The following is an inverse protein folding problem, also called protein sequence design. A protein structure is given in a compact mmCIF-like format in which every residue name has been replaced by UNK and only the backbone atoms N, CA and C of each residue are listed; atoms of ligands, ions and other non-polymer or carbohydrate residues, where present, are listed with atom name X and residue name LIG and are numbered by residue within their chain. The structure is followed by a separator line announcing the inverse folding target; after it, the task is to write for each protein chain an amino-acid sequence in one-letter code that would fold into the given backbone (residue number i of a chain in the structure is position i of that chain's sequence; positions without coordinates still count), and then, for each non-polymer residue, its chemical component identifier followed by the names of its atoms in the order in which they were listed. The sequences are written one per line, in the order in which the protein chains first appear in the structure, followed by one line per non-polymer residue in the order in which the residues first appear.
data_IF_246039195428
#
_entry.id   IF_246039195428
#
_cell.length_a   1.000
_cell.length_b   1.000
_cell.length_c   1.000
_cell.angle_alpha   90.00
_cell.angle_beta   90.00
_cell.angle_gamma   90.00
#
_symmetry.space_group_name_H-M   'P 1'
#
loop_
_entity.id
_entity.type
_entity.pdbx_description
1 polymer ?
#
# COMPACT_ATOMS: atom_id res chain seq x y z
N UNK A 1 -14.76 -38.60 -14.26
CA UNK A 1 -13.26 -39.73 -14.54
C UNK A 1 -12.84 -39.37 -15.38
N UNK A 2 -11.80 -38.73 -15.75
CA UNK A 2 -10.75 -38.33 -16.77
C UNK A 2 -10.79 -36.92 -16.75
N UNK A 3 -9.73 -35.63 -16.12
CA UNK A 3 -8.79 -35.66 -15.76
C UNK A 3 -8.10 -36.05 -17.06
N UNK A 4 -6.97 -34.69 -17.34
CA UNK A 4 -6.05 -34.01 -18.06
C UNK A 4 -5.54 -33.96 -19.74
N UNK A 5 -5.54 -32.85 -20.01
CA UNK A 5 -4.51 -32.55 -21.10
C UNK A 5 -4.90 -31.13 -21.34
N UNK A 6 -4.17 -29.91 -21.52
CA UNK A 6 -2.64 -29.45 -21.44
C UNK A 6 -2.59 -28.55 -20.62
N UNK A 7 -1.29 -28.45 -19.75
CA UNK A 7 -0.38 -27.84 -19.41
C UNK A 7 0.71 -27.93 -20.27
N UNK A 8 1.17 -26.79 -21.28
CA UNK A 8 2.06 -26.28 -21.95
C UNK A 8 2.08 -24.90 -22.77
N UNK A 9 2.50 -23.96 -21.85
CA UNK A 9 3.29 -22.91 -21.98
C UNK A 9 3.76 -22.43 -21.28
N UNK A 10 5.46 -23.32 -21.17
CA UNK A 10 6.14 -22.49 -20.43
C UNK A 10 6.72 -21.05 -20.85
N UNK A 11 6.28 -20.35 -19.68
CA UNK A 11 7.80 -19.08 -19.30
C UNK A 11 8.04 -18.90 -20.64
N UNK A 12 7.41 -17.95 -21.45
CA UNK A 12 7.75 -17.51 -22.52
C UNK A 12 7.70 -15.87 -22.09
N UNK A 13 8.76 -15.49 -21.29
CA UNK A 13 9.31 -13.83 -21.41
C UNK A 13 9.59 -13.24 -22.02
N UNK A 14 8.43 -13.09 -23.19
CA UNK A 14 8.71 -12.15 -24.52
C UNK A 14 8.90 -10.70 -24.03
N UNK A 15 9.63 -10.08 -24.99
CA UNK A 15 10.17 -8.64 -24.51
C UNK A 15 8.67 -7.24 -24.58
N UNK A 16 7.70 -8.33 -25.85
CA UNK A 16 6.45 -7.72 -25.88
C UNK A 16 5.41 -7.28 -24.45
N UNK A 17 5.53 -8.09 -24.18
CA UNK A 17 4.95 -7.98 -22.54
C UNK A 17 5.06 -6.65 -21.99
N UNK A 18 6.06 -5.97 -22.13
CA UNK A 18 7.28 -5.39 -21.47
C UNK A 18 6.32 -3.44 -22.06
N UNK A 19 6.32 -3.77 -23.53
CA UNK A 19 5.93 -2.56 -23.94
C UNK A 19 4.50 -1.68 -23.21
N UNK A 20 3.37 -2.34 -23.63
CA UNK A 20 2.41 -1.93 -23.31
C UNK A 20 2.46 -1.37 -21.46
N UNK A 21 3.72 -1.88 -20.63
CA UNK A 21 3.93 -1.59 -18.95
C UNK A 21 4.94 -0.31 -19.33
N UNK A 22 5.42 -0.10 -20.37
CA UNK A 22 6.48 1.02 -19.67
C UNK A 22 5.82 2.28 -20.03
N UNK A 23 4.56 2.58 -20.50
CA UNK A 23 4.26 4.39 -20.59
C UNK A 23 3.49 3.95 -18.92
N UNK A 24 3.16 3.51 -17.97
CA UNK A 24 3.09 3.73 -16.76
C UNK A 24 3.99 3.67 -16.09
N UNK A 25 4.84 2.78 -15.94
CA UNK A 25 5.64 2.73 -15.16
C UNK A 25 6.91 3.61 -15.35
N UNK A 26 7.08 4.61 -16.69
CA UNK A 26 7.46 5.82 -16.99
C UNK A 26 7.03 7.08 -16.00
N UNK A 27 5.90 7.13 -16.38
CA UNK A 27 5.02 8.31 -15.27
C UNK A 27 5.16 7.57 -13.85
N UNK A 28 5.16 6.53 -13.31
CA UNK A 28 5.54 6.49 -11.96
C UNK A 28 6.89 6.63 -11.50
N UNK A 29 7.98 6.29 -12.41
CA UNK A 29 9.49 6.52 -12.46
C UNK A 29 9.63 8.42 -12.23
N UNK A 30 8.76 9.18 -13.39
CA UNK A 30 9.08 10.63 -13.36
C UNK A 30 8.47 11.36 -11.93
N UNK A 31 7.17 10.74 -11.36
CA UNK A 31 6.65 11.23 -10.17
C UNK A 31 7.09 11.22 -9.47
N UNK A 32 8.05 9.99 -9.16
CA UNK A 32 9.27 9.88 -8.03
C UNK A 32 10.66 10.66 -8.25
N UNK A 33 10.65 10.76 -9.55
CA UNK A 33 11.80 11.40 -9.38
C UNK A 33 11.97 13.33 -9.31
N UNK A 34 10.44 13.54 -9.55
CA UNK A 34 10.36 14.93 -9.60
C UNK A 34 9.83 14.91 -8.12
N UNK A 35 9.34 14.11 -7.35
CA UNK A 35 9.02 14.53 -5.51
C UNK A 35 10.51 14.35 -5.04
N UNK A 36 11.65 13.86 -5.47
CA UNK A 36 13.12 13.87 -5.05
C UNK A 36 13.26 14.61 -5.03
N UNK A 37 13.45 15.49 -6.21
CA UNK A 37 13.68 16.37 -6.70
C UNK A 37 13.45 17.88 -6.04
N UNK A 38 12.03 17.93 -6.11
CA UNK A 38 11.81 18.65 -5.08
C UNK A 38 12.04 18.78 -3.37
N UNK A 39 12.09 17.68 -2.98
CA UNK A 39 12.46 17.15 -1.94
C UNK A 39 14.11 18.17 -1.57
N UNK A 40 15.00 17.85 -2.45
CA UNK A 40 16.17 18.47 -2.98
C UNK A 40 15.86 19.68 -2.65
N UNK A 41 15.45 20.08 -3.58
CA UNK A 41 15.14 21.83 -3.80
C UNK A 41 14.69 22.37 -2.30
N UNK A 42 13.83 21.82 -1.35
CA UNK A 42 13.72 22.45 -0.55
C UNK A 42 14.28 22.55 0.64
N UNK A 43 15.27 21.28 0.92
CA UNK A 43 16.22 20.94 1.86
C UNK A 43 17.26 22.39 1.55
N UNK A 44 17.35 22.67 0.18
CA UNK A 44 18.65 23.30 -0.34
C UNK A 44 18.04 24.88 0.31
N UNK A 45 16.97 25.39 -0.69
CA UNK A 45 16.39 26.68 -0.04
C UNK A 45 15.84 26.84 1.80
N UNK A 46 15.26 25.85 1.96
CA UNK A 46 14.73 26.01 3.59
C UNK A 46 15.12 25.45 4.68
N UNK A 47 16.46 24.54 4.38
CA UNK A 47 17.67 24.27 5.68
C UNK A 47 16.79 23.39 6.08
N UNK A 48 15.61 22.67 5.80
CA UNK A 48 14.93 21.11 6.50
C UNK A 48 13.70 21.29 5.55
N UNK A 49 13.71 19.80 5.61
CA UNK A 49 12.65 18.97 4.65
C UNK A 49 11.01 19.05 5.64
N UNK A 50 10.23 19.87 4.95
CA UNK A 50 8.76 20.15 5.62
C UNK A 50 7.69 19.12 5.31
N UNK A 51 8.14 18.09 4.25
CA UNK A 51 7.07 17.33 3.33
C UNK A 51 8.40 16.16 3.29
N UNK A 52 8.81 15.06 3.72
CA UNK A 52 9.19 14.15 3.02
C UNK A 52 9.04 13.83 1.61
N UNK A 53 9.76 13.21 0.88
CA UNK A 53 9.82 12.57 -0.60
C UNK A 53 8.23 11.66 -0.73
N UNK A 54 7.95 10.88 0.27
CA UNK A 54 6.78 10.14 0.23
C UNK A 54 5.30 11.18 0.09
N UNK A 55 5.41 11.52 0.65
CA UNK A 55 3.99 12.56 0.99
C UNK A 55 4.23 13.84 -0.20
N UNK A 56 4.96 14.40 -0.78
CA UNK A 56 5.44 14.72 -1.97
C UNK A 56 5.09 14.32 -3.42
N UNK A 57 5.51 12.77 -3.29
CA UNK A 57 5.10 11.57 -4.30
C UNK A 57 3.59 11.51 -4.12
N UNK A 58 2.79 11.45 -3.46
CA UNK A 58 1.49 11.00 -3.04
C UNK A 58 0.82 12.30 -3.53
N UNK A 59 0.97 13.49 -3.27
CA UNK A 59 0.85 15.13 -3.58
C UNK A 59 0.98 14.86 -5.27
N UNK A 60 1.91 14.85 -5.62
CA UNK A 60 2.10 15.12 -7.15
C UNK A 60 1.34 14.06 -7.90
N UNK A 61 1.30 12.57 -7.24
CA UNK A 61 0.73 11.46 -7.49
C UNK A 61 -0.86 12.08 -7.97
N UNK A 62 -1.32 12.71 -7.16
CA UNK A 62 -2.81 12.64 -6.99
C UNK A 62 -3.20 13.64 -7.85
N UNK A 63 -2.43 14.88 -7.82
CA UNK A 63 -2.81 15.93 -8.69
C UNK A 63 -2.72 15.77 -9.73
N UNK A 64 -1.75 14.70 -10.39
CA UNK A 64 -1.51 14.47 -11.67
C UNK A 64 -2.94 13.85 -12.39
N UNK A 65 -3.16 13.06 -11.04
CA UNK A 65 -4.11 11.73 -11.55
C UNK A 65 -5.96 12.63 -11.67
N UNK A 66 -5.97 13.64 -10.53
CA UNK A 66 -7.18 14.64 -10.72
C UNK A 66 -7.14 15.90 -12.03
N UNK A 67 -6.03 16.07 -12.15
CA UNK A 67 -6.10 17.01 -13.35
C UNK A 67 -5.84 16.30 -14.62
N UNK A 68 -5.15 15.77 -14.97
CA UNK A 68 -4.90 14.97 -16.14
C UNK A 68 -5.86 13.22 -16.55
N UNK A 69 -6.70 13.19 -17.49
CA UNK A 69 -7.00 12.22 -17.98
C UNK A 69 -5.99 11.04 -18.30
N UNK A 70 -5.09 10.16 -18.11
CA UNK A 70 -4.32 9.14 -18.20
C UNK A 70 -4.57 8.36 -19.13
N UNK A 71 -3.62 8.29 -20.04
CA UNK A 71 -3.88 7.14 -21.31
C UNK A 71 -4.40 5.68 -20.89
N UNK A 72 -5.42 4.72 -21.26
CA UNK A 72 -5.69 3.83 -20.95
C UNK A 72 -4.73 2.80 -20.90
N UNK A 73 -3.08 3.15 -21.56
CA UNK A 73 -2.20 2.29 -21.64
C UNK A 73 -1.28 2.36 -20.73
N UNK A 74 -1.39 3.52 -19.63
CA UNK A 74 -1.01 4.07 -18.75
C UNK A 74 -1.60 2.73 -17.29
N UNK A 75 -2.42 3.14 -17.68
CA UNK A 75 -3.21 1.73 -16.22
C UNK A 75 -2.76 0.60 -16.46
N UNK A 76 -1.94 -0.11 -17.33
CA UNK A 76 -1.50 -1.32 -17.14
C UNK A 76 -0.66 -1.42 -16.25
N UNK A 77 0.81 0.10 -16.34
CA UNK A 77 1.96 0.02 -15.56
C UNK A 77 1.76 0.06 -14.17
N UNK A 78 0.81 1.19 -14.19
CA UNK A 78 0.57 1.62 -12.50
C UNK A 78 0.34 0.34 -11.58
N UNK A 79 -0.66 -0.49 -12.45
CA UNK A 79 -1.30 -1.32 -11.46
C UNK A 79 -0.36 -2.45 -11.39
N UNK A 80 0.72 -2.95 -11.97
CA UNK A 80 2.07 -3.27 -12.36
C UNK A 80 2.91 -2.91 -11.23
N UNK A 81 2.64 -1.43 -10.75
CA UNK A 81 3.69 -1.12 -10.37
C UNK A 81 3.27 -0.76 -8.57
N UNK A 82 1.53 -0.77 -8.48
CA UNK A 82 1.37 -0.65 -7.25
C UNK A 82 0.72 -1.42 -6.65
N UNK A 83 0.92 -3.33 -7.49
CA UNK A 83 1.10 -4.47 -6.83
C UNK A 83 2.18 -4.81 -6.61
N UNK A 84 2.44 -5.80 -7.94
CA UNK A 84 3.47 -6.22 -8.23
C UNK A 84 4.97 -5.56 -8.22
N UNK A 85 5.25 -4.60 -7.99
CA UNK A 85 6.34 -4.03 -7.22
C UNK A 85 6.38 -3.55 -6.25
N UNK A 86 5.16 -3.32 -6.02
CA UNK A 86 5.20 -3.52 -4.33
C UNK A 86 5.25 -4.32 -3.31
N UNK A 87 4.78 -5.18 -3.44
CA UNK A 87 4.41 -7.00 -3.05
C UNK A 87 6.05 -7.01 -3.18
N UNK A 88 6.89 -7.10 -3.89
CA UNK A 88 8.51 -8.06 -4.04
C UNK A 88 8.89 -6.52 -3.04
N UNK A 89 8.72 -5.32 -3.10
CA UNK A 89 9.64 -4.69 -2.36
C UNK A 89 9.11 -4.69 -0.79
N UNK A 90 8.22 -5.21 0.13
CA UNK A 90 7.81 -5.14 1.02
C UNK A 90 8.27 -7.05 1.08
N UNK A 91 8.14 -7.56 0.13
CA UNK A 91 9.13 -9.15 0.87
C UNK A 91 10.35 -9.14 1.03
N UNK A 92 10.86 -7.98 0.32
CA UNK A 92 12.56 -7.46 0.25
C UNK A 92 12.63 -6.75 1.22
N UNK A 93 12.16 -5.64 2.39
CA UNK A 93 12.19 -5.19 3.27
C UNK A 93 12.06 -5.90 4.49
N UNK A 94 10.79 -7.35 4.55
CA UNK A 94 11.04 -8.43 5.03
C UNK A 94 11.98 -9.15 5.99
N UNK A 95 12.61 -9.49 4.38
CA UNK A 95 14.06 -10.28 4.74
C UNK A 95 15.02 -9.43 5.15
N UNK A 96 14.76 -8.14 4.49
CA UNK A 96 16.13 -7.45 5.59
C UNK A 96 15.93 -7.12 6.07
N UNK A 97 14.88 -7.02 7.46
CA UNK A 97 14.41 -7.21 8.66
C UNK A 97 14.86 -8.05 9.45
N UNK A 98 14.14 -9.23 9.09
CA UNK A 98 14.31 -10.43 9.50
C UNK A 98 15.73 -10.71 10.25
N UNK A 99 16.93 -10.58 9.41
CA UNK A 99 18.28 -10.66 9.73
C UNK A 99 18.78 -9.89 10.54
N UNK A 100 18.28 -8.82 10.22
CA UNK A 100 18.72 -7.55 11.23
C UNK A 100 18.50 -7.52 12.62
N UNK A 101 17.14 -7.39 12.93
CA UNK A 101 16.55 -7.57 14.01
C UNK A 101 16.54 -8.90 14.64
N UNK A 102 16.90 -10.00 14.44
CA UNK A 102 16.90 -11.26 15.26
C UNK A 102 17.92 -11.26 15.78
N UNK A 103 19.06 -10.43 15.45
CA UNK A 103 20.54 -10.46 16.37
C UNK A 103 20.82 -9.85 17.43
N UNK A 104 19.94 -8.69 17.56
CA UNK A 104 19.83 -7.85 18.30
C UNK A 104 18.65 -7.67 19.85
N UNK A 105 17.43 -8.25 19.65
CA UNK A 105 16.50 -7.78 20.24
C UNK A 105 15.27 -8.61 20.39
N UNK A 106 15.94 -10.00 19.44
CA UNK A 106 14.55 -11.39 19.00
C UNK A 106 13.22 -11.48 19.05
N UNK A 107 13.19 -11.59 20.67
CA UNK A 107 11.64 -11.51 21.82
C UNK A 107 11.02 -10.24 21.77
N UNK A 108 11.84 -9.91 22.26
CA UNK A 108 11.37 -8.23 22.69
C UNK A 108 10.32 -7.63 21.88
N UNK A 109 11.27 -7.55 20.68
CA UNK A 109 10.66 -6.93 19.13
C UNK A 109 9.27 -7.68 18.92
N UNK A 110 8.95 -8.81 18.50
CA UNK A 110 8.55 -9.91 18.15
C UNK A 110 7.23 -9.35 18.89
N UNK A 111 7.39 -9.35 20.35
CA UNK A 111 6.36 -9.32 20.98
C UNK A 111 5.32 -7.93 21.57
N UNK A 112 6.54 -6.72 21.62
CA UNK A 112 6.39 -5.36 21.42
C UNK A 112 5.39 -4.91 19.77
N UNK A 113 5.78 -5.41 18.59
CA UNK A 113 5.02 -5.28 17.48
C UNK A 113 3.73 -6.40 17.66
N UNK A 114 3.18 -7.37 18.02
CA UNK A 114 2.23 -8.31 18.49
C UNK A 114 1.42 -7.31 19.12
N UNK A 115 2.22 -6.40 20.59
CA UNK A 115 1.30 -5.82 21.39
C UNK A 115 0.55 -4.78 20.65
N UNK A 116 1.46 -4.38 19.88
CA UNK A 116 0.77 -2.80 19.34
C UNK A 116 -0.42 -2.78 18.30
N UNK A 117 0.27 -4.08 17.63
CA UNK A 117 -0.94 -4.63 16.29
C UNK A 117 -1.78 -4.71 17.12
N UNK A 118 -2.09 -5.46 18.23
CA UNK A 118 -3.22 -5.73 18.82
C UNK A 118 -3.97 -4.73 19.26
N UNK A 119 -3.23 -3.86 20.05
CA UNK A 119 -3.75 -2.74 20.93
C UNK A 119 -4.13 -1.70 19.49
N UNK A 120 -3.87 -1.86 18.53
CA UNK A 120 -4.11 -0.84 17.66
C UNK A 120 -5.38 -1.49 16.84
N UNK A 121 -5.64 -2.52 17.11
CA UNK A 121 -7.02 -3.64 16.37
C UNK A 121 -8.06 -3.35 16.94
N UNK A 122 -7.46 -3.55 17.87
CA UNK A 122 -8.79 -3.35 19.17
C UNK A 122 -9.44 -2.07 19.47
N UNK A 123 -8.09 -0.81 19.29
CA UNK A 123 -9.06 0.61 18.99
C UNK A 123 -9.37 1.08 17.94
N UNK A 124 -8.68 0.64 16.64
CA UNK A 124 -9.31 0.72 15.43
C UNK A 124 -10.76 -0.42 15.44
N UNK A 125 -10.65 -1.45 15.86
CA UNK A 125 -12.38 -2.25 15.65
C UNK A 125 -13.49 -1.21 16.71
N UNK A 126 -12.87 -0.68 17.79
CA UNK A 126 -13.61 0.15 18.90
C UNK A 126 -14.46 1.09 18.31
N UNK A 127 -12.96 1.95 17.64
CA UNK A 127 -13.79 3.15 17.14
C UNK A 127 -14.94 2.86 16.14
N UNK A 128 -14.21 1.91 15.21
CA UNK A 128 -15.27 1.18 13.95
C UNK A 128 -16.88 1.18 14.50
N UNK A 129 -17.15 0.81 15.65
CA UNK A 129 -18.08 -0.04 16.44
C UNK A 129 -18.73 1.33 17.48
N UNK A 130 -18.17 2.48 17.52
CA UNK A 130 -18.34 2.97 18.38
C UNK A 130 -19.54 4.27 16.91
N UNK A 131 -18.48 4.34 15.73
CA UNK A 131 -19.18 4.94 14.64
C UNK A 131 -20.60 4.20 13.90
N UNK A 132 -20.65 3.25 14.63
CA UNK A 132 -22.04 2.53 14.20
C UNK A 132 -21.99 1.24 13.11
N UNK A 133 -20.83 1.06 12.52
CA UNK A 133 -20.47 0.13 11.86
C UNK A 133 -20.99 -1.12 12.01
N UNK A 134 -21.25 -1.92 10.58
CA UNK A 134 -21.63 -3.56 11.04
C UNK A 134 -20.08 -4.04 11.43
N UNK A 135 -20.31 -5.56 12.25
CA UNK A 135 -19.32 -5.74 12.62
C UNK A 135 -17.95 -6.40 12.21
N UNK A 136 -18.35 -6.90 10.83
CA UNK A 136 -17.81 -7.36 9.91
C UNK A 136 -16.87 -6.35 9.34
N UNK A 137 -17.60 -5.27 8.94
CA UNK A 137 -16.91 -3.96 8.16
C UNK A 137 -15.79 -3.32 9.16
N UNK A 138 -16.36 -3.18 10.55
CA UNK A 138 -15.39 -3.02 11.21
C UNK A 138 -14.38 -3.81 11.82
N UNK A 139 -14.04 -4.85 11.56
CA UNK A 139 -12.68 -6.18 11.84
C UNK A 139 -12.48 -5.61 10.43
N UNK A 140 -12.58 -5.49 9.60
CA UNK A 140 -11.64 -5.35 8.24
C UNK A 140 -11.25 -4.13 8.43
N UNK A 141 -11.78 -2.99 8.26
CA UNK A 141 -11.23 -1.88 9.02
C UNK A 141 -9.89 -1.62 9.72
N UNK A 142 -10.49 -2.00 10.98
CA UNK A 142 -9.74 -2.27 12.18
C UNK A 142 -7.90 -3.33 11.67
N UNK A 143 -8.02 -4.55 10.68
CA UNK A 143 -7.40 -5.27 10.22
C UNK A 143 -6.61 -4.46 9.24
N UNK A 144 -7.20 -3.45 8.12
CA UNK A 144 -6.28 -2.69 7.43
C UNK A 144 -5.70 -1.13 7.41
N UNK A 145 -6.31 -1.18 9.07
CA UNK A 145 -5.42 0.10 9.47
C UNK A 145 -4.37 -0.64 10.44
N UNK A 146 -4.36 -1.44 10.66
CA UNK A 146 -3.51 -1.90 12.30
C UNK A 146 -2.06 -2.79 11.70
N UNK A 147 -2.20 -3.31 10.68
CA UNK A 147 -1.62 -3.88 10.15
C UNK A 147 -0.71 -3.47 8.12
N UNK A 148 -1.30 -3.77 7.04
CA UNK A 148 -1.16 -3.31 5.90
C UNK A 148 -1.91 -2.83 5.07
N UNK A 149 -3.07 -2.51 5.23
CA UNK A 149 -3.62 -1.97 4.24
C UNK A 149 -4.74 -2.96 3.81
N UNK A 150 -4.90 -3.03 2.11
CA UNK A 150 -5.92 -3.75 1.41
C UNK A 150 -5.68 -5.13 1.27
N UNK A 151 -4.28 -5.78 1.67
CA UNK A 151 -3.88 -7.06 1.79
C UNK A 151 -4.02 -7.69 2.95
N UNK A 152 -3.80 -6.92 4.23
CA UNK A 152 -5.39 -7.59 5.61
C UNK A 152 -6.01 -7.35 5.36
N UNK A 153 -6.98 -6.93 4.48
CA UNK A 153 -8.13 -6.69 4.43
C UNK A 153 -9.00 -8.06 3.80
N UNK A 154 -7.71 -8.31 2.38
CA UNK A 154 -7.81 -9.16 1.58
C UNK A 154 -7.98 -10.81 1.88
N UNK A 155 -6.80 -10.87 3.41
CA UNK A 155 -6.37 -11.64 3.82
C UNK A 155 -7.42 -12.63 5.07
N UNK A 156 -8.22 -10.83 5.67
CA UNK A 156 -9.05 -11.52 6.66
C UNK A 156 -10.56 -12.02 6.17
N UNK A 157 -10.92 -11.38 5.14
CA UNK A 157 -12.24 -11.19 4.36
C UNK A 157 -12.88 -12.95 4.37
N UNK A 158 -12.23 -13.94 4.06
CA UNK A 158 -12.74 -15.15 3.63
C UNK A 158 -12.66 -15.80 5.47
N UNK A 159 -11.79 -15.23 6.09
CA UNK A 159 -11.86 -15.56 7.04
C UNK A 159 -13.17 -15.37 8.43
N UNK A 160 -14.05 -14.18 8.37
CA UNK A 160 -14.93 -13.67 8.57
C UNK A 160 -15.98 -14.25 8.25
N UNK A 161 -15.62 -14.75 6.82
CA UNK A 161 -16.82 -14.72 6.14
C UNK A 161 -17.81 -13.15 5.02
N UNK A 162 -16.98 -12.26 5.34
CA UNK A 162 -17.46 -10.76 4.88
C UNK A 162 -17.67 -10.92 3.08
N UNK A 163 -18.70 -9.88 3.00
CA UNK A 163 -19.20 -9.59 1.63
C UNK A 163 -18.31 -8.91 1.15
N UNK A 164 -18.28 -9.33 -0.52
CA UNK A 164 -17.26 -7.77 -1.52
C UNK A 164 -17.58 -6.66 -0.94
N UNK A 165 -19.10 -6.48 -1.11
CA UNK A 165 -19.32 -5.32 -0.67
C UNK A 165 -18.63 -4.75 0.49
N UNK A 166 -18.38 -5.32 1.80
CA UNK A 166 -17.95 -5.23 2.89
C UNK A 166 -16.22 -4.32 2.25
N UNK A 167 -15.86 -5.65 1.79
CA UNK A 167 -14.35 -5.64 1.28
C UNK A 167 -14.19 -4.23 0.63
N UNK A 168 -14.75 -3.56 -0.35
CA UNK A 168 -14.65 -2.84 -1.58
C UNK A 168 -14.78 -1.23 0.29
N UNK A 169 -16.11 -1.15 0.59
CA UNK A 169 -16.40 -0.55 1.61
C UNK A 169 -15.33 -0.29 2.52
N UNK A 170 -14.38 -1.24 3.18
CA UNK A 170 -13.45 -1.06 4.05
C UNK A 170 -12.01 -0.64 2.98
N UNK A 171 -12.00 -0.73 1.84
CA UNK A 171 -10.77 -0.41 1.34
C UNK A 171 -10.87 0.74 0.55
N UNK A 172 -12.18 1.40 0.17
CA UNK A 172 -12.23 2.78 0.15
C UNK A 172 -11.96 3.43 1.68
N UNK A 173 -12.76 3.15 2.43
CA UNK A 173 -12.36 3.58 3.82
C UNK A 173 -11.08 3.79 4.16
N UNK A 174 -10.32 3.23 4.46
CA UNK A 174 -9.04 2.87 4.60
C UNK A 174 -8.62 3.60 3.59
N UNK A 175 -8.78 3.98 2.17
CA UNK A 175 -7.60 4.47 1.66
C UNK A 175 -8.00 6.25 1.50
N UNK A 176 -9.22 6.32 2.28
CA UNK A 176 -9.46 7.84 2.42
C UNK A 176 -9.04 8.50 3.90
N UNK A 177 -9.12 7.41 5.16
CA UNK A 177 -8.05 8.00 6.08
C UNK A 177 -6.41 7.65 5.69
N UNK A 178 -5.79 6.75 4.68
CA UNK A 178 -4.74 7.14 4.50
C UNK A 178 -4.34 8.41 3.81
N UNK A 179 -5.30 8.86 2.79
CA UNK A 179 -5.12 10.10 2.35
C UNK A 179 -4.61 11.41 3.67
N UNK A 180 -6.26 11.20 4.38
CA UNK A 180 -6.16 12.46 5.16
C UNK A 180 -4.74 12.30 6.18
N UNK A 181 -4.39 11.23 6.47
CA UNK A 181 -3.31 10.78 7.28
C UNK A 181 -2.10 11.34 6.76
N UNK A 182 -1.79 11.07 5.54
CA UNK A 182 -0.37 11.63 4.79
C UNK A 182 -0.70 13.33 4.60
N UNK A 183 -2.03 13.92 4.34
CA UNK A 183 -2.58 15.39 4.15
C UNK A 183 -1.98 16.07 6.14
N UNK A 184 -2.66 15.18 7.11
CA UNK A 184 -2.55 15.92 8.51
C UNK A 184 -1.07 15.85 8.92
N UNK A 185 -0.22 14.70 8.21
CA UNK A 185 1.30 14.58 8.75
C UNK A 185 1.95 16.06 8.98
N UNK A 186 2.02 16.45 7.62
CA UNK A 186 2.79 17.81 7.50
C UNK A 186 2.18 19.00 8.83
N UNK A 187 0.76 18.74 9.17
CA UNK A 187 0.77 19.91 10.10
C UNK A 187 1.00 19.18 11.87
N UNK A 188 1.77 17.89 11.91
CA UNK A 188 1.76 17.84 13.42
C UNK A 188 3.41 17.56 13.65
N UNK A 189 3.87 18.71 14.81
CA UNK A 189 4.75 18.86 14.72
C UNK A 189 6.08 17.64 15.00
#
# INVERSE_FOLDING_TARGET
MAQHRTLAHPFQFSLRWLTPLLPGILICVAVSCAAILAERVQVRLAGHAWLGDLVLAILIGTMLRSLVALPAAASAGIKFSAKTLLEIAVALLGASLSLSILKGAGGLLIGGIALIVALSLVVSYAAGRMLGLPPKLATLIACGNSICGNSAIAAAAPAIGAKPEDVAASIAFTAVLGVAAVLLMPFLP
#
